data_IF_963172023629
#
_entry.id   IF_963172023629
#
_cell.length_a   1.000
_cell.length_b   1.000
_cell.length_c   1.000
_cell.angle_alpha   90.00
_cell.angle_beta   90.00
_cell.angle_gamma   90.00
#
_symmetry.space_group_name_H-M   'P 1'
#
loop_
_entity.id
_entity.type
_entity.pdbx_description
1 polymer ?
#
# COMPACT_ATOMS: atom_id res chain seq x y z
N UNK A 1 61.98 7.44 -3.85
CA UNK A 1 61.10 7.14 -4.77
C UNK A 1 60.28 5.81 -3.33
N UNK A 2 59.35 6.37 -3.18
CA UNK A 2 58.56 5.28 -2.36
C UNK A 2 57.46 5.11 -2.98
N UNK A 3 57.56 3.75 -2.74
CA UNK A 3 56.38 3.13 -3.20
C UNK A 3 55.02 3.06 -2.71
N UNK A 4 53.73 3.10 -2.98
CA UNK A 4 53.13 2.91 -2.20
C UNK A 4 52.48 1.75 -2.90
N UNK A 5 51.69 0.61 -1.79
CA UNK A 5 51.20 -0.78 -1.88
C UNK A 5 49.69 -0.66 -1.60
N UNK A 6 48.61 -0.54 -2.53
CA UNK A 6 47.32 -0.93 -2.32
C UNK A 6 46.53 -2.12 -2.07
N UNK A 7 46.53 -2.30 -0.83
CA UNK A 7 45.75 -3.35 -0.62
C UNK A 7 43.93 -3.36 -0.43
N UNK A 8 43.59 -3.74 -1.17
CA UNK A 8 41.87 -3.56 -1.08
C UNK A 8 41.50 -5.01 -0.22
N UNK A 9 40.90 -4.64 0.37
CA UNK A 9 39.83 -5.87 1.59
C UNK A 9 38.40 -6.01 1.12
N UNK A 10 38.20 -6.85 0.22
CA UNK A 10 36.72 -7.42 0.32
C UNK A 10 36.54 -8.02 1.37
N UNK A 11 34.94 -7.49 2.04
CA UNK A 11 34.28 -7.94 3.32
C UNK A 11 33.43 -8.85 2.81
N UNK A 12 33.31 -10.50 2.43
CA UNK A 12 32.08 -10.59 2.60
C UNK A 12 31.68 -10.65 4.12
N UNK A 13 30.32 -10.53 4.55
CA UNK A 13 29.79 -10.35 5.58
C UNK A 13 28.66 -11.70 5.10
N UNK A 14 28.62 -12.91 5.89
CA UNK A 14 27.85 -14.23 5.61
C UNK A 14 27.18 -13.69 6.55
N UNK A 15 25.49 -14.06 7.08
CA UNK A 15 24.99 -13.78 7.97
C UNK A 15 23.86 -14.57 7.87
N UNK A 16 24.09 -15.64 8.57
CA UNK A 16 23.13 -17.33 8.61
C UNK A 16 22.41 -17.00 9.89
N UNK A 17 21.24 -17.69 9.49
CA UNK A 17 19.36 -18.12 10.40
C UNK A 17 18.81 -17.45 11.32
N UNK A 18 17.66 -17.41 11.21
CA UNK A 18 16.82 -17.78 12.73
C UNK A 18 15.63 -17.76 11.78
N UNK A 19 15.20 -19.03 12.02
CA UNK A 19 13.48 -19.66 12.16
C UNK A 19 12.39 -19.03 12.70
N UNK A 20 11.52 -18.54 12.59
CA UNK A 20 9.73 -18.51 13.24
C UNK A 20 8.71 -18.32 11.97
N UNK A 21 8.45 -19.10 11.43
CA UNK A 21 7.12 -19.30 10.86
C UNK A 21 5.97 -19.01 12.18
N UNK A 22 4.98 -17.68 12.07
CA UNK A 22 3.92 -18.05 12.24
C UNK A 22 2.67 -18.05 11.30
N UNK A 23 2.04 -19.11 10.83
CA UNK A 23 0.67 -19.13 10.64
C UNK A 23 0.81 -18.29 8.97
N UNK A 24 1.09 -19.33 7.55
CA UNK A 24 0.72 -18.91 6.54
C UNK A 24 -0.99 -18.47 6.13
N UNK A 25 -0.99 -17.17 6.41
CA UNK A 25 -1.77 -16.73 5.16
C UNK A 25 -1.38 -17.32 3.70
N UNK A 26 -1.61 -17.68 2.59
CA UNK A 26 -1.23 -17.80 1.59
C UNK A 26 -1.00 -16.35 0.85
N UNK A 27 -0.46 -15.58 1.07
CA UNK A 27 0.07 -14.51 0.33
C UNK A 27 1.86 -14.84 0.21
N UNK A 28 1.94 -15.65 -1.20
CA UNK A 28 3.57 -15.77 -1.73
C UNK A 28 3.97 -14.25 -1.87
N UNK A 29 4.75 -13.52 -1.06
CA UNK A 29 5.46 -12.06 -1.64
C UNK A 29 5.65 -12.25 -3.23
N UNK A 30 4.93 -12.39 -4.26
CA UNK A 30 5.26 -12.05 -5.40
C UNK A 30 5.60 -10.61 -5.91
N UNK A 31 6.31 -10.24 -6.00
CA UNK A 31 6.96 -8.41 -6.42
C UNK A 31 6.27 -7.94 -7.05
N UNK A 32 5.24 -7.14 -6.71
CA UNK A 32 4.69 -6.55 -8.02
C UNK A 32 5.25 -5.56 -8.96
N UNK A 33 5.42 -6.08 -9.67
CA UNK A 33 5.51 -4.83 -11.11
C UNK A 33 4.12 -4.75 -10.95
N UNK A 34 4.27 -3.26 -11.14
CA UNK A 34 2.89 -2.57 -11.58
C UNK A 34 2.24 -2.80 -12.85
N UNK A 35 2.50 -4.09 -13.41
CA UNK A 35 1.91 -4.85 -14.79
C UNK A 35 0.55 -5.06 -14.26
N UNK A 36 -0.65 -5.03 -14.83
CA UNK A 36 -1.89 -4.99 -15.12
C UNK A 36 -1.94 -6.81 -14.84
N UNK A 37 -1.48 -7.73 -14.44
CA UNK A 37 -1.64 -8.94 -14.40
C UNK A 37 -2.63 -9.26 -13.58
N UNK A 38 -3.69 -9.31 -14.37
CA UNK A 38 -4.92 -10.34 -13.66
C UNK A 38 -5.15 -10.40 -11.89
N UNK A 39 -6.45 -10.14 -11.66
CA UNK A 39 -6.43 -9.81 -9.94
C UNK A 39 -6.04 -11.11 -9.23
N UNK A 40 -4.81 -10.89 -8.54
CA UNK A 40 -5.24 -12.36 -7.37
C UNK A 40 -6.46 -12.51 -7.23
N UNK A 41 -6.73 -13.64 -7.00
CA UNK A 41 -8.44 -14.39 -6.54
C UNK A 41 -8.44 -13.77 -4.90
N UNK A 42 -9.73 -12.76 -5.15
CA UNK A 42 -9.93 -12.05 -3.55
C UNK A 42 -10.57 -12.89 -2.66
N UNK A 43 -9.85 -14.06 -2.39
CA UNK A 43 -11.17 -14.60 -1.60
C UNK A 43 -11.37 -14.20 0.02
N UNK A 44 -12.50 -13.82 0.10
CA UNK A 44 -13.23 -13.49 1.27
C UNK A 44 -13.42 -14.52 2.30
N UNK A 45 -12.61 -14.54 3.61
CA UNK A 45 -12.83 -15.32 4.65
C UNK A 45 -14.36 -15.13 5.18
N UNK A 46 -15.47 -15.38 5.29
CA UNK A 46 -16.64 -15.11 5.93
C UNK A 46 -16.63 -15.25 7.24
N UNK A 47 -16.31 -14.17 7.87
CA UNK A 47 -15.65 -13.91 9.26
C UNK A 47 -16.44 -12.62 9.68
N UNK A 48 -16.86 -12.72 11.15
CA UNK A 48 -17.89 -11.49 11.66
C UNK A 48 -17.17 -9.93 11.18
N UNK A 49 -18.16 -9.07 10.89
CA UNK A 49 -18.11 -8.09 9.88
C UNK A 49 -17.25 -6.84 10.75
N UNK A 50 -15.78 -6.20 10.80
CA UNK A 50 -15.49 -5.03 11.63
C UNK A 50 -16.69 -4.08 11.64
N UNK A 51 -17.16 -3.24 12.41
CA UNK A 51 -17.86 -2.11 12.51
C UNK A 51 -16.88 -0.78 11.84
N UNK A 52 -17.04 -1.06 10.21
CA UNK A 52 -16.11 -0.01 10.02
C UNK A 52 -16.88 0.95 9.85
N UNK A 53 -16.19 2.40 10.01
CA UNK A 53 -17.15 3.73 10.00
C UNK A 53 -17.65 3.92 7.85
N UNK A 54 -18.26 4.38 7.93
CA UNK A 54 -18.99 5.19 6.56
C UNK A 54 -17.73 5.85 5.38
N UNK A 55 -16.68 5.79 5.60
CA UNK A 55 -15.45 6.21 5.04
C UNK A 55 -14.69 5.13 4.50
N UNK A 56 -14.82 3.90 5.42
CA UNK A 56 -14.14 2.93 5.46
C UNK A 56 -14.50 1.54 4.51
N UNK A 57 -13.61 0.82 4.31
CA UNK A 57 -14.24 -0.32 3.51
C UNK A 57 -13.46 -1.61 4.41
N UNK A 58 -14.67 -2.45 4.89
CA UNK A 58 -14.98 -3.42 5.01
C UNK A 58 -13.84 -4.69 4.78
N UNK A 59 -12.75 -5.66 4.62
CA UNK A 59 -12.73 -6.80 4.14
C UNK A 59 -11.50 -7.69 4.92
N UNK A 60 -11.89 -8.86 4.80
CA UNK A 60 -11.81 -10.00 5.67
C UNK A 60 -11.02 -9.50 7.20
N UNK A 61 -12.36 -8.81 7.68
CA UNK A 61 -12.91 -8.91 8.68
C UNK A 61 -11.57 -7.24 9.73
N UNK A 62 -11.16 -6.90 8.76
CA UNK A 62 -10.59 -5.46 8.62
C UNK A 62 -11.30 -3.84 8.29
N UNK A 63 -10.61 -2.66 8.59
CA UNK A 63 -11.46 -2.07 8.42
C UNK A 63 -10.01 -1.15 7.60
N UNK A 64 -10.58 -0.22 6.16
CA UNK A 64 -9.69 -0.29 5.00
C UNK A 64 -9.82 1.87 4.99
N UNK A 65 -9.10 2.82 4.95
CA UNK A 65 -9.65 3.87 4.21
C UNK A 65 -8.85 4.62 3.36
N UNK A 66 -8.34 5.59 2.72
CA UNK A 66 -8.09 6.58 2.37
C UNK A 66 -7.61 7.68 2.87
N UNK A 67 -6.48 8.46 2.74
CA UNK A 67 -6.32 9.34 3.61
C UNK A 67 -5.45 10.38 3.07
N UNK A 68 -5.32 11.62 2.90
CA UNK A 68 -4.30 12.09 2.78
C UNK A 68 -3.14 12.33 3.53
N UNK A 69 -2.83 11.45 4.27
CA UNK A 69 -1.65 11.56 5.55
C UNK A 69 -0.55 11.43 5.17
N UNK A 70 0.44 11.49 4.01
CA UNK A 70 1.67 11.54 3.82
C UNK A 70 2.59 9.96 4.47
N UNK A 71 1.73 8.80 4.01
CA UNK A 71 2.26 7.30 4.65
C UNK A 71 1.77 7.06 5.91
N UNK A 72 1.33 8.07 6.62
CA UNK A 72 1.17 7.78 8.41
C UNK A 72 -0.18 7.34 8.55
N UNK A 73 -0.62 6.42 9.21
CA UNK A 73 -1.99 5.82 9.57
C UNK A 73 -2.44 6.45 10.88
N UNK A 74 -3.76 6.51 11.09
CA UNK A 74 -4.14 6.93 12.26
C UNK A 74 -4.06 5.90 13.39
N UNK A 75 -3.82 5.85 14.45
CA UNK A 75 -3.85 4.78 15.68
C UNK A 75 -4.62 3.50 15.45
N UNK A 76 -4.24 2.49 15.71
CA UNK A 76 -4.46 0.88 15.60
C UNK A 76 -5.07 0.82 13.92
N UNK A 77 -4.09 1.68 13.20
CA UNK A 77 -4.08 1.48 11.68
C UNK A 77 -2.52 1.43 11.52
N UNK A 78 -2.46 0.33 9.81
CA UNK A 78 -0.95 0.48 9.53
C UNK A 78 -1.05 0.70 8.05
N UNK A 79 -0.16 0.81 7.43
CA UNK A 79 -0.36 0.79 5.62
C UNK A 79 -0.62 -0.60 5.28
N UNK A 80 -1.62 -0.81 4.47
CA UNK A 80 -2.21 -1.53 3.61
C UNK A 80 -1.20 -1.77 2.50
N UNK A 81 -1.34 -3.04 1.94
CA UNK A 81 -0.60 -3.74 0.76
C UNK A 81 -1.34 -3.25 -0.31
N UNK A 82 -0.80 -3.19 -1.64
CA UNK A 82 -1.30 -3.19 -3.26
C UNK A 82 -2.14 -4.71 -3.53
N UNK A 83 -1.93 -5.30 -3.07
CA UNK A 83 -2.39 -7.14 -2.87
C UNK A 83 -3.59 -6.59 -2.41
N UNK A 84 -3.62 -6.22 -1.07
CA UNK A 84 -5.00 -6.16 -0.32
C UNK A 84 -6.21 -4.71 -1.00
N UNK A 85 -5.25 -3.96 -2.00
CA UNK A 85 -5.68 -2.48 -2.31
C UNK A 85 -6.25 -3.16 -3.81
N UNK A 86 -6.06 -4.07 -4.55
CA UNK A 86 -6.51 -5.25 -5.55
C UNK A 86 -7.55 -5.53 -5.41
N UNK A 87 -8.03 -6.02 -4.18
CA UNK A 87 -9.44 -6.63 -3.97
C UNK A 87 -10.10 -5.91 -3.38
N UNK A 88 -9.89 -4.70 -3.03
CA UNK A 88 -10.99 -3.51 -2.44
C UNK A 88 -10.89 -2.33 -2.90
N UNK A 89 -10.07 -2.01 -4.18
CA UNK A 89 -10.00 -0.77 -5.10
C UNK A 89 -11.15 -0.47 -5.00
N UNK A 90 -12.43 -0.81 -6.12
CA UNK A 90 -13.82 -0.57 -6.48
C UNK A 90 -14.74 -0.13 -5.40
N UNK A 91 -14.26 -1.06 -4.13
CA UNK A 91 -15.16 -0.33 -2.71
C UNK A 91 -15.34 0.57 -2.08
N UNK A 92 -13.99 1.91 -2.65
CA UNK A 92 -13.97 3.07 -2.37
C UNK A 92 -15.07 3.86 -3.47
N UNK A 93 -15.62 3.64 -4.02
CA UNK A 93 -16.34 4.54 -4.76
C UNK A 93 -17.34 4.99 -3.79
N UNK A 94 -17.95 6.25 -3.63
CA UNK A 94 -18.87 6.79 -2.48
C UNK A 94 -18.81 6.63 -1.26
N UNK A 95 -16.88 6.28 -0.86
CA UNK A 95 -15.97 6.87 0.45
C UNK A 95 -15.80 8.26 0.29
N UNK A 96 -15.41 8.78 1.06
CA UNK A 96 -14.27 9.59 1.57
C UNK A 96 -13.17 9.56 2.20
N UNK A 97 -11.98 10.94 2.37
CA UNK A 97 -11.11 10.35 3.36
C UNK A 97 -11.50 10.75 4.66
N UNK A 98 -10.34 9.65 5.13
CA UNK A 98 -10.51 9.94 6.56
C UNK A 98 -10.79 11.02 7.30
N UNK A 99 -9.55 11.91 6.87
CA UNK A 99 -9.31 12.94 8.17
C UNK A 99 -8.62 14.16 6.97
N UNK A 100 -7.94 14.37 5.81
CA UNK A 100 -7.16 14.91 5.01
C UNK A 100 -7.12 15.12 3.71
N UNK A 101 -7.84 15.45 3.09
CA UNK A 101 -8.09 15.54 1.63
C UNK A 101 -6.59 15.62 0.77
N UNK A 102 -5.92 14.26 0.50
CA UNK A 102 -4.91 14.13 -0.07
C UNK A 102 -4.43 15.44 -1.21
N UNK A 103 -2.91 15.50 -1.34
CA UNK A 103 -2.46 17.06 -3.07
C UNK A 103 -1.70 15.60 -3.78
N UNK A 104 -2.02 14.67 -3.97
CA UNK A 104 -1.40 13.57 -4.73
C UNK A 104 -2.08 12.67 -5.29
N UNK A 105 -2.54 12.07 -6.39
CA UNK A 105 -3.31 10.44 -6.70
C UNK A 105 -2.87 9.72 -6.56
N UNK A 106 -1.54 9.33 -6.24
CA UNK A 106 -0.99 8.07 -6.51
C UNK A 106 -1.04 8.06 -4.78
N UNK A 107 -1.10 6.63 -5.09
CA UNK A 107 -1.38 5.99 -3.22
C UNK A 107 -0.42 4.90 -2.67
N UNK A 108 0.02 5.39 -1.82
CA UNK A 108 1.33 4.97 -0.12
C UNK A 108 0.88 3.82 0.08
N UNK A 109 1.13 2.87 -0.14
CA UNK A 109 0.91 1.25 0.38
C UNK A 109 2.16 0.69 1.05
N UNK A 110 2.17 -0.35 1.91
CA UNK A 110 3.09 -0.54 2.70
C UNK A 110 4.51 -1.59 1.45
N UNK A 111 4.00 -1.36 0.45
CA UNK A 111 5.24 -1.83 -0.68
C UNK A 111 5.84 -1.26 -0.93
N UNK A 112 7.31 -1.83 -1.55
CA UNK A 112 8.14 -1.20 -2.11
C UNK A 112 7.81 0.02 -3.20
N UNK A 113 6.69 -0.10 -4.02
CA UNK A 113 6.20 0.83 -5.67
C UNK A 113 4.94 0.94 -5.15
N UNK A 114 4.50 2.40 -5.06
CA UNK A 114 3.16 2.83 -5.72
C UNK A 114 2.84 2.62 -7.02
N UNK A 115 1.98 1.54 -7.06
CA UNK A 115 1.62 1.10 -8.26
C UNK A 115 0.14 1.68 -8.48
N UNK A 116 -0.93 1.72 -7.14
CA UNK A 116 -2.08 2.48 -7.52
C UNK A 116 -2.47 3.76 -7.49
N UNK A 117 -3.21 4.22 -7.96
CA UNK A 117 -3.63 5.98 -8.13
C UNK A 117 -5.16 6.13 -8.50
N UNK A 118 -5.54 7.23 -7.97
CA UNK A 118 -6.82 7.68 -8.42
C UNK A 118 -6.92 8.08 -9.43
N UNK A 119 -8.05 7.74 -10.86
CA UNK A 119 -8.12 8.08 -11.46
C UNK A 119 -8.76 9.79 -12.44
N UNK A 120 -9.04 9.92 -10.32
CA UNK A 120 -10.17 11.34 -10.24
C UNK A 120 -10.38 11.40 -8.98
N UNK A 121 -10.37 12.80 -9.08
CA UNK A 121 -11.17 13.37 -7.49
C UNK A 121 -10.23 12.74 -5.98
N UNK A 122 -8.91 12.81 -6.58
CA UNK A 122 -7.90 12.67 -5.50
C UNK A 122 -7.27 13.49 -4.34
N UNK A 123 -7.62 14.86 -5.02
CA UNK A 123 -7.10 16.18 -4.55
C UNK A 123 -8.02 17.18 -4.22
N UNK A 124 -9.70 16.90 -4.00
CA UNK A 124 -11.00 17.22 -4.01
C UNK A 124 -11.51 17.03 -2.62
N UNK A 125 -11.99 17.87 -1.99
CA UNK A 125 -12.92 17.30 -0.99
C UNK A 125 -14.12 16.39 -1.31
N UNK A 126 -14.75 15.75 -0.81
CA UNK A 126 -16.01 14.90 -1.03
C UNK A 126 -15.87 13.64 -1.59
N UNK A 127 -17.16 12.62 -2.19
CA UNK A 127 -16.97 11.44 -2.01
C UNK A 127 -16.03 11.14 -3.40
N UNK A 128 -15.68 9.70 -3.58
CA UNK A 128 -14.69 9.25 -4.39
C UNK A 128 -15.84 8.66 -5.03
N UNK A 129 -15.67 9.30 -6.59
CA UNK A 129 -16.56 8.84 -8.09
C UNK A 129 -15.90 7.39 -8.30
N UNK A 130 -14.38 6.93 -8.61
CA UNK A 130 -13.89 5.93 -9.05
C UNK A 130 -12.75 5.48 -8.19
N UNK A 131 -12.85 4.53 -7.74
CA UNK A 131 -11.91 3.90 -6.24
C UNK A 131 -10.37 3.98 -7.46
N UNK A 132 -9.39 3.62 -6.52
CA UNK A 132 -7.89 3.17 -7.08
C UNK A 132 -7.94 2.21 -8.17
N UNK A 133 -6.98 2.81 -9.10
CA UNK A 133 -6.87 1.80 -10.27
C UNK A 133 -5.24 1.45 -10.27
N UNK A 134 -4.99 0.41 -10.97
CA UNK A 134 -3.49 0.62 -11.63
C UNK A 134 -2.69 1.68 -11.97
N UNK A 135 -1.79 1.81 -11.98
CA UNK A 135 -1.31 2.86 -12.39
C UNK A 135 -2.27 4.38 -13.04
N UNK A 136 -3.00 4.27 -12.04
CA UNK A 136 -4.46 5.33 -11.69
C UNK A 136 -3.05 7.01 -11.97
N UNK A 137 -3.48 7.76 -12.56
CA UNK A 137 -2.33 9.05 -12.82
C UNK A 137 -1.47 8.87 -12.89
N UNK A 138 -0.54 8.13 -13.72
CA UNK A 138 0.49 7.52 -13.63
C UNK A 138 1.61 7.40 -12.85
N UNK A 139 1.07 6.59 -11.91
CA UNK A 139 1.62 6.03 -10.43
C UNK A 139 2.36 4.45 -10.91
N UNK A 140 3.00 4.23 -11.76
CA UNK A 140 3.70 2.93 -12.58
C UNK A 140 4.98 3.14 -11.82
N UNK A 141 4.93 2.59 -10.55
CA UNK A 141 6.49 2.43 -10.11
C UNK A 141 6.93 3.42 -9.67
N UNK A 142 5.50 4.29 -9.20
CA UNK A 142 6.30 5.90 -8.44
C UNK A 142 6.58 5.63 -6.85
N UNK A 143 7.97 6.43 -6.23
CA UNK A 143 8.11 6.75 -5.02
C UNK A 143 7.92 8.01 -4.77
N UNK A 144 6.92 8.76 -5.14
CA UNK A 144 6.34 10.19 -4.63
C UNK A 144 6.11 10.31 -3.29
N UNK A 145 7.08 9.92 -2.44
CA UNK A 145 6.50 10.14 -0.76
C UNK A 145 6.44 11.61 -0.79
N UNK A 146 5.43 12.51 -0.83
CA UNK A 146 5.73 13.91 -1.08
C UNK A 146 4.44 14.09 0.49
N UNK A 147 4.61 15.18 0.78
CA UNK A 147 4.22 16.07 1.65
C UNK A 147 2.26 15.83 1.11
N UNK A 148 1.34 15.62 1.85
CA UNK A 148 0.04 15.37 1.40
C UNK A 148 -0.28 13.83 0.61
N UNK A 149 0.70 13.33 0.27
CA UNK A 149 0.51 12.03 -0.55
C UNK A 149 -0.87 10.98 -0.18
N UNK A 150 -1.43 10.44 -0.88
CA UNK A 150 -3.02 9.80 -0.49
C UNK A 150 -2.24 8.58 0.06
N UNK A 151 -3.00 7.71 1.11
CA UNK A 151 -2.07 6.78 2.04
C UNK A 151 -3.56 5.53 2.22
N UNK A 152 -3.24 4.63 2.31
CA UNK A 152 -3.97 3.16 1.99
C UNK A 152 -3.37 2.86 3.50
N UNK A 153 -4.68 2.53 4.63
CA UNK A 153 -4.23 2.30 5.81
C UNK A 153 -5.19 1.11 6.61
N UNK A 154 -4.90 0.26 6.80
CA UNK A 154 -5.54 -0.67 7.46
C UNK A 154 -5.41 -1.22 8.94
N UNK A 155 -6.85 -1.67 9.59
CA UNK A 155 -6.61 -2.05 10.74
C UNK A 155 -5.61 -3.23 11.26
N UNK A 156 -4.98 -3.02 12.45
CA UNK A 156 -3.97 -4.06 12.94
C UNK A 156 -4.58 -5.50 13.32
#
# INVERSE_FOLDING_TARGET
>A
TTTRTTSTTTTTSTTTTSTAAPTTWPYTATTVTCSSTTATSCATTTTLVASCQSYEVSWNNRCYYLDGSAGACASGYTLGTNAILTCIATQFVGKTYRSVTSSNCCIWTADTYECYGMSSNCNSAGTFSAGPVVNGAGCANAQNHMSGQLTFCGTV
#
